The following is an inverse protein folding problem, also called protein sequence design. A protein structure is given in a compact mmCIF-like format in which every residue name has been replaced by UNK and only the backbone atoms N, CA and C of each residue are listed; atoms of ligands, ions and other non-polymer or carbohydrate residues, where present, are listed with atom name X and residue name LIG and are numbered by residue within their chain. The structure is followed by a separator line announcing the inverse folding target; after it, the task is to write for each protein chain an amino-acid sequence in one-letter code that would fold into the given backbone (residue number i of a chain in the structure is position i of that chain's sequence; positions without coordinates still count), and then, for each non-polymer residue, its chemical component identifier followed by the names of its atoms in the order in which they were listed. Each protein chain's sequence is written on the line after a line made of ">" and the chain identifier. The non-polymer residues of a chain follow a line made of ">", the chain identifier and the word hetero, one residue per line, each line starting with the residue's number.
data_IF_892601129397
#
_entry.id   IF_892601129397
#
_cell.length_a   1.000
_cell.length_b   1.000
_cell.length_c   1.000
_cell.angle_alpha   90.00
_cell.angle_beta   90.00
_cell.angle_gamma   90.00
#
_symmetry.space_group_name_H-M   'P 1'
#
loop_
_entity.id
_entity.type
_entity.pdbx_description
1 polymer ?
#
# COMPACT_ATOMS: atom_id res chain seq x y z
N UNK A 1 46.75 49.27 44.27
CA UNK A 1 46.70 48.08 45.28
C UNK A 1 46.91 46.96 44.88
N UNK A 2 47.49 45.95 44.58
CA UNK A 2 47.79 44.62 44.25
C UNK A 2 46.66 44.31 43.31
N UNK A 3 47.32 43.79 42.07
CA UNK A 3 47.67 42.25 41.93
C UNK A 3 46.93 40.88 42.19
N UNK A 4 46.75 40.12 40.90
CA UNK A 4 46.40 39.18 40.36
C UNK A 4 46.03 38.62 39.38
N UNK A 5 47.33 37.85 38.27
CA UNK A 5 46.93 36.83 37.22
C UNK A 5 45.73 35.71 37.86
N UNK A 6 45.55 35.08 37.13
CA UNK A 6 44.78 33.46 36.60
C UNK A 6 44.54 33.65 35.02
N UNK A 7 44.74 32.65 33.97
CA UNK A 7 44.89 31.90 33.32
C UNK A 7 44.41 30.96 33.20
N UNK A 8 43.29 30.57 32.80
CA UNK A 8 42.26 29.59 32.73
C UNK A 8 41.44 29.12 31.67
N UNK A 9 42.65 27.49 30.92
CA UNK A 9 42.93 27.07 30.12
C UNK A 9 41.46 26.72 29.50
N UNK A 10 41.65 26.81 27.65
CA UNK A 10 40.80 26.39 27.15
C UNK A 10 40.02 25.30 27.11
N UNK A 11 38.33 25.34 26.77
CA UNK A 11 37.92 23.53 26.71
C UNK A 11 36.52 23.79 25.45
N UNK A 12 37.32 23.67 24.22
CA UNK A 12 36.21 23.46 23.20
C UNK A 12 34.67 22.58 23.13
N UNK A 13 34.02 22.67 23.62
CA UNK A 13 32.73 22.37 24.13
C UNK A 13 32.11 21.52 22.86
N UNK A 14 32.42 20.39 22.21
CA UNK A 14 32.07 19.81 21.19
C UNK A 14 30.75 20.21 20.71
N UNK A 15 30.47 20.98 19.51
CA UNK A 15 29.00 20.80 18.59
C UNK A 15 28.71 19.10 18.82
N UNK A 16 27.49 19.02 19.08
CA UNK A 16 27.10 17.60 18.93
C UNK A 16 25.69 18.24 17.95
N UNK A 17 25.67 18.48 16.87
CA UNK A 17 24.44 18.37 15.99
C UNK A 17 23.55 17.00 16.11
N UNK A 18 22.74 16.56 16.83
CA UNK A 18 22.08 15.51 17.24
C UNK A 18 21.11 15.06 16.31
N UNK A 19 21.46 14.69 15.03
CA UNK A 19 20.83 14.00 13.75
C UNK A 19 19.36 13.96 14.40
N UNK A 20 18.20 14.50 14.01
CA UNK A 20 16.76 14.34 13.90
C UNK A 20 16.56 13.50 12.29
N UNK A 21 17.19 12.18 12.36
CA UNK A 21 16.55 11.52 10.75
C UNK A 21 15.89 10.34 11.24
N UNK A 22 14.46 10.19 11.66
CA UNK A 22 14.30 8.86 11.35
C UNK A 22 12.83 9.04 12.28
N UNK A 23 11.61 10.25 12.19
CA UNK A 23 10.86 10.05 13.02
C UNK A 23 10.21 10.08 11.56
N UNK A 24 9.89 8.67 10.50
CA UNK A 24 8.45 8.57 9.83
C UNK A 24 7.41 8.08 10.64
N UNK A 25 5.69 8.51 10.08
CA UNK A 25 5.02 8.16 10.82
C UNK A 25 4.95 6.15 10.26
N UNK A 26 4.33 5.38 10.78
CA UNK A 26 4.07 4.08 10.05
C UNK A 26 2.58 4.21 9.56
N UNK A 27 2.71 4.11 8.26
CA UNK A 27 2.28 4.04 6.84
C UNK A 27 1.09 3.23 7.15
N UNK A 28 -0.44 3.99 7.35
CA UNK A 28 -1.79 2.96 7.36
C UNK A 28 -1.81 3.18 5.61
N UNK A 29 -2.06 1.65 5.68
CA UNK A 29 -2.07 1.59 4.02
C UNK A 29 -3.72 1.64 3.99
N UNK A 30 -4.69 2.72 3.65
CA UNK A 30 -6.21 3.03 3.22
C UNK A 30 -7.10 2.39 1.70
N UNK A 31 -7.95 2.88 1.95
CA UNK A 31 -8.85 1.94 0.96
C UNK A 31 -8.19 2.50 -0.70
N UNK A 32 -8.21 1.43 -1.41
CA UNK A 32 -7.47 2.77 -2.89
C UNK A 32 -7.93 3.51 -3.77
N UNK A 33 -8.16 4.49 -4.12
CA UNK A 33 -8.36 5.61 -4.50
C UNK A 33 -9.11 5.81 -5.88
N UNK A 34 -8.47 4.60 -6.47
CA UNK A 34 -8.59 4.00 -7.87
C UNK A 34 -10.12 3.02 -7.93
N UNK A 35 -10.75 2.62 -8.70
CA UNK A 35 -12.26 1.67 -9.17
C UNK A 35 -10.94 1.01 -10.31
N UNK A 36 -11.90 0.10 -10.48
CA UNK A 36 -11.94 -0.99 -11.37
C UNK A 36 -12.14 -0.80 -12.62
N UNK A 37 -11.51 -0.93 -13.72
CA UNK A 37 -11.80 -0.84 -15.46
C UNK A 37 -11.82 -2.29 -15.77
N UNK A 38 -12.87 -2.35 -16.05
CA UNK A 38 -13.14 -3.57 -16.96
C UNK A 38 -13.21 -3.66 -18.03
N UNK A 39 -12.09 -4.62 -19.34
CA UNK A 39 -12.16 -4.55 -20.09
C UNK A 39 -13.46 -5.52 -20.87
N UNK A 40 -13.42 -5.29 -22.26
CA UNK A 40 -14.71 -6.72 -22.94
C UNK A 40 -13.25 -6.93 -24.02
N UNK A 41 -12.39 -7.82 -23.18
CA UNK A 41 -11.52 -8.97 -24.14
C UNK A 41 -12.82 -9.71 -24.69
N UNK A 42 -12.63 -10.56 -25.70
CA UNK A 42 -13.40 -11.70 -26.04
C UNK A 42 -12.84 -12.84 -26.59
N UNK A 43 -13.48 -14.03 -25.73
CA UNK A 43 -12.84 -14.84 -26.36
C UNK A 43 -13.24 -16.07 -27.75
N UNK A 44 -11.81 -16.89 -28.01
CA UNK A 44 -12.60 -17.12 -30.06
C UNK A 44 -13.63 -18.46 -29.19
N UNK A 45 -14.57 -18.63 -30.84
CA UNK A 45 -15.51 -19.15 -30.00
C UNK A 45 -15.26 -20.73 -29.61
N UNK A 46 -15.46 -21.14 -28.75
CA UNK A 46 -15.85 -22.17 -27.69
C UNK A 46 -14.92 -22.16 -26.69
N UNK A 47 -14.04 -21.34 -26.53
CA UNK A 47 -13.18 -21.51 -25.30
C UNK A 47 -13.92 -20.69 -24.52
N UNK A 48 -13.25 -21.60 -23.06
CA UNK A 48 -13.63 -21.68 -21.83
C UNK A 48 -13.24 -20.44 -20.88
N UNK A 49 -13.31 -19.84 -19.93
CA UNK A 49 -12.02 -19.28 -19.34
C UNK A 49 -12.88 -19.17 -17.29
N UNK A 50 -12.15 -19.84 -16.55
CA UNK A 50 -12.75 -19.94 -15.05
C UNK A 50 -11.64 -19.09 -14.42
N UNK A 51 -12.44 -17.94 -13.49
CA UNK A 51 -12.02 -17.22 -12.78
C UNK A 51 -11.89 -17.70 -11.33
N UNK A 52 -10.81 -18.08 -10.62
CA UNK A 52 -11.48 -18.32 -8.97
C UNK A 52 -10.99 -16.95 -8.19
N UNK A 53 -11.54 -16.18 -7.47
CA UNK A 53 -10.37 -15.08 -6.35
C UNK A 53 -11.08 -15.30 -4.71
N UNK A 54 -10.05 -15.39 -4.14
CA UNK A 54 -10.35 -15.90 -2.60
C UNK A 54 -9.39 -14.43 -2.02
N UNK A 55 -10.60 -13.37 -1.70
CA UNK A 55 -10.22 -12.33 -0.95
C UNK A 55 -10.38 -12.24 0.53
N UNK A 56 -8.84 -11.98 1.40
CA UNK A 56 -9.02 -11.77 2.62
C UNK A 56 -9.03 -9.79 2.40
N UNK A 57 -10.09 -8.89 3.20
CA UNK A 57 -9.74 -7.99 3.88
C UNK A 57 -10.01 -7.91 5.39
N UNK A 58 -8.51 -7.09 5.49
CA UNK A 58 -8.45 -7.17 6.93
C UNK A 58 -8.66 -5.43 6.86
N UNK A 59 -9.04 -4.93 7.89
CA UNK A 59 -8.38 -3.34 7.95
C UNK A 59 -9.62 -2.74 6.90
N UNK A 60 -10.54 -1.16 7.43
CA UNK A 60 -10.58 -0.20 6.56
C UNK A 60 -10.12 0.65 7.16
N UNK A 61 -10.71 2.15 6.46
CA UNK A 61 -10.13 3.65 6.56
C UNK A 61 -10.40 3.88 7.90
N UNK A 62 -11.54 3.54 8.89
CA UNK A 62 -12.02 3.34 10.34
C UNK A 62 -12.89 1.89 10.38
N UNK A 63 -12.82 1.78 11.91
CA UNK A 63 -13.34 0.38 12.46
C UNK A 63 -12.75 -0.49 12.18
N UNK A 64 -12.90 -1.99 12.92
CA UNK A 64 -12.41 -2.87 12.56
C UNK A 64 -13.09 -4.05 11.63
N UNK A 65 -13.05 -4.19 10.66
CA UNK A 65 -13.22 -4.72 9.55
C UNK A 65 -12.24 -6.39 9.28
N UNK A 66 -12.58 -7.55 9.02
CA UNK A 66 -12.15 -8.95 8.66
C UNK A 66 -13.28 -9.60 7.05
N UNK A 67 -13.36 -9.68 6.80
CA UNK A 67 -14.21 -10.08 5.72
C UNK A 67 -13.15 -11.37 4.72
N UNK A 68 -13.46 -12.67 4.47
CA UNK A 68 -13.55 -13.74 3.32
C UNK A 68 -14.52 -13.61 2.54
N UNK A 69 -13.95 -13.12 1.34
CA UNK A 69 -15.18 -12.98 -0.07
C UNK A 69 -14.42 -14.33 -1.15
N UNK A 70 -15.35 -14.88 -1.34
CA UNK A 70 -15.06 -15.68 -2.33
C UNK A 70 -16.02 -15.54 -3.98
N UNK A 71 -14.88 -15.65 -5.24
CA UNK A 71 -15.80 -15.37 -6.21
C UNK A 71 -15.49 -16.00 -7.45
N UNK A 72 -16.45 -16.88 -8.08
CA UNK A 72 -16.26 -17.63 -9.33
C UNK A 72 -16.68 -16.79 -10.81
N UNK A 73 -15.88 -16.58 -11.41
CA UNK A 73 -16.18 -16.11 -12.69
C UNK A 73 -16.09 -17.38 -13.88
N UNK A 74 -17.05 -17.23 -14.57
CA UNK A 74 -17.11 -18.71 -15.85
C UNK A 74 -17.50 -17.78 -16.91
N UNK A 75 -16.65 -18.15 -17.98
CA UNK A 75 -16.34 -17.39 -19.65
C UNK A 75 -16.35 -18.16 -20.54
N UNK A 76 -17.73 -18.04 -21.51
CA UNK A 76 -17.67 -18.76 -22.60
C UNK A 76 -17.37 -17.49 -23.89
N UNK A 77 -16.80 -18.19 -24.81
CA UNK A 77 -16.71 -18.07 -26.19
C UNK A 77 -17.78 -18.10 -27.43
N UNK A 78 -18.81 -17.24 -27.77
CA UNK A 78 -20.41 -17.76 -28.15
C UNK A 78 -19.82 -17.77 -29.67
N UNK A 79 -18.96 -16.44 -29.97
CA UNK A 79 -18.32 -16.06 -31.70
C UNK A 79 -16.89 -15.45 -31.14
N UNK A 80 -16.09 -15.58 -32.30
CA UNK A 80 -14.72 -15.21 -31.61
C UNK A 80 -15.02 -13.46 -31.59
N UNK A 81 -15.85 -13.10 -31.32
CA UNK A 81 -16.17 -11.00 -30.72
C UNK A 81 -17.60 -11.63 -29.79
N UNK A 82 -18.16 -12.43 -29.69
CA UNK A 82 -19.33 -12.46 -28.62
C UNK A 82 -18.82 -13.50 -27.39
N UNK A 83 -18.49 -12.95 -26.36
CA UNK A 83 -18.44 -13.83 -25.03
C UNK A 83 -19.56 -13.16 -24.06
N UNK A 84 -19.54 -14.30 -23.23
CA UNK A 84 -21.16 -14.72 -21.95
C UNK A 84 -20.04 -14.76 -20.95
N UNK A 85 -20.40 -14.37 -19.77
CA UNK A 85 -20.16 -14.28 -18.38
C UNK A 85 -20.78 -14.13 -17.55
N UNK A 86 -20.62 -15.32 -16.20
CA UNK A 86 -21.59 -15.57 -15.18
C UNK A 86 -20.66 -14.97 -13.91
N UNK A 87 -20.66 -14.26 -12.66
CA UNK A 87 -19.92 -14.67 -11.59
C UNK A 87 -20.49 -14.82 -10.47
#
# INVERSE_FOLDING_TARGET
>A
MSLLTRIQVLSHRAIVPLTLFGLSPLASAGDSPFGYVYTTDTHPAGQWEVEQWITNRHGQSRGDYDLWAYRTELEYGLTDNLTGSQQ
#
